data_IF_271830285320
#
_entry.id   IF_271830285320
#
_cell.length_a   1.000
_cell.length_b   1.000
_cell.length_c   1.000
_cell.angle_alpha   90.00
_cell.angle_beta   90.00
_cell.angle_gamma   90.00
#
_symmetry.space_group_name_H-M   'P 1'
#
loop_
_entity.id
_entity.type
_entity.pdbx_description
1 polymer ?
#
# COMPACT_ATOMS: atom_id res chain seq x y z
N UNK A 1 -1.97 16.82 18.16
CA UNK A 1 -1.78 15.98 16.76
C UNK A 1 -3.01 15.62 16.86
N UNK A 2 -3.79 15.66 15.92
CA UNK A 2 -4.98 14.66 15.38
C UNK A 2 -4.53 13.08 15.11
N UNK A 3 -4.86 12.25 15.57
CA UNK A 3 -4.44 10.86 15.30
C UNK A 3 -5.03 10.85 13.97
N UNK A 4 -6.39 11.01 13.50
CA UNK A 4 -6.93 10.66 12.60
C UNK A 4 -5.98 11.60 11.21
N UNK A 5 -5.71 12.42 11.08
CA UNK A 5 -4.90 12.91 9.95
C UNK A 5 -3.76 12.70 10.28
N UNK A 6 -3.41 12.82 10.94
CA UNK A 6 -1.73 11.51 11.07
C UNK A 6 -1.89 10.28 10.38
N UNK A 7 -2.91 9.34 10.67
CA UNK A 7 -2.96 8.05 10.03
C UNK A 7 -3.13 8.38 8.28
N UNK A 8 -3.97 9.28 8.09
CA UNK A 8 -4.32 9.49 6.96
C UNK A 8 -2.80 10.17 6.19
N UNK A 9 -2.55 10.74 6.71
CA UNK A 9 -1.21 11.53 6.15
C UNK A 9 0.14 10.37 6.15
N UNK A 10 0.30 9.82 6.64
CA UNK A 10 0.68 8.18 7.13
C UNK A 10 0.59 7.13 5.66
N UNK A 11 -0.89 6.77 5.34
CA UNK A 11 -1.41 6.21 4.07
C UNK A 11 -1.26 6.99 2.93
N UNK A 12 -1.67 8.25 3.00
CA UNK A 12 -1.67 8.84 1.95
C UNK A 12 0.18 9.02 1.10
N UNK A 13 0.81 8.85 1.79
CA UNK A 13 2.57 9.17 1.73
C UNK A 13 3.09 7.63 1.53
N UNK A 14 2.80 6.40 2.18
CA UNK A 14 3.19 5.25 2.14
C UNK A 14 2.45 4.40 0.39
N UNK A 15 1.05 5.06 0.28
CA UNK A 15 1.09 5.12 -0.93
C UNK A 15 1.64 5.32 -1.98
N UNK A 16 1.80 6.66 -2.05
CA UNK A 16 3.01 6.97 -2.71
C UNK A 16 4.20 6.60 -3.13
N UNK A 17 4.76 6.09 -2.09
CA UNK A 17 5.90 5.62 -2.02
C UNK A 17 5.96 4.04 -2.55
N UNK A 18 4.56 3.11 -2.44
CA UNK A 18 4.52 2.18 -2.68
C UNK A 18 4.27 2.26 -4.15
N UNK A 19 3.74 3.19 -5.09
CA UNK A 19 3.67 3.22 -6.12
C UNK A 19 5.17 3.71 -6.83
N UNK A 20 5.61 4.69 -6.05
CA UNK A 20 7.39 4.81 -6.69
C UNK A 20 8.15 3.28 -7.17
N UNK A 21 7.93 2.59 -5.62
CA UNK A 21 8.42 0.79 -5.50
C UNK A 21 8.29 0.17 -7.04
N UNK A 22 7.10 0.44 -6.91
CA UNK A 22 6.61 -0.96 -7.93
C UNK A 22 7.07 -0.26 -9.50
N UNK A 23 6.90 1.02 -9.68
CA UNK A 23 7.26 1.77 -11.29
C UNK A 23 8.98 1.51 -11.41
N UNK A 24 9.68 1.77 -9.72
CA UNK A 24 10.83 1.57 -10.16
C UNK A 24 11.28 0.34 -10.37
N UNK A 25 10.32 -0.66 -9.73
CA UNK A 25 10.44 -2.98 -9.93
C UNK A 25 10.23 -2.82 -11.30
N UNK A 26 9.04 -2.49 -12.02
CA UNK A 26 8.78 -2.38 -12.99
C UNK A 26 9.76 -2.09 -13.96
N UNK A 27 10.18 -0.84 -14.10
CA UNK A 27 11.62 -0.01 -14.74
C UNK A 27 12.50 -0.90 -15.29
N UNK A 28 13.04 -1.46 -13.90
CA UNK A 28 14.31 -2.46 -13.51
C UNK A 28 14.22 -3.59 -14.01
N UNK A 29 13.07 -4.37 -14.19
CA UNK A 29 12.46 -5.87 -14.14
C UNK A 29 12.27 -5.81 -16.07
N UNK A 30 11.25 -4.85 -16.75
CA UNK A 30 10.70 -4.40 -17.99
C UNK A 30 11.56 -3.92 -18.81
N UNK A 31 11.99 -2.71 -18.33
CA UNK A 31 12.21 -1.52 -19.10
C UNK A 31 11.07 -0.44 -19.24
N UNK A 32 9.93 -0.86 -18.78
CA UNK A 32 9.02 0.00 -18.85
C UNK A 32 8.25 0.17 -17.71
N UNK A 33 7.73 1.43 -17.63
CA UNK A 33 6.22 1.59 -16.34
C UNK A 33 5.34 0.62 -16.50
N UNK A 34 4.93 0.49 -15.17
CA UNK A 34 3.98 -0.56 -15.09
C UNK A 34 2.44 -0.09 -15.67
N UNK A 35 1.97 -0.65 -16.87
CA UNK A 35 1.21 0.17 -17.91
C UNK A 35 0.14 -0.12 -17.07
N UNK A 36 -0.64 -1.18 -16.23
CA UNK A 36 -1.55 -1.82 -15.38
C UNK A 36 -1.53 -1.64 -13.77
N UNK A 37 -2.24 -0.73 -13.16
CA UNK A 37 -2.57 -0.63 -11.92
C UNK A 37 -4.15 -0.65 -11.40
N UNK A 38 -4.23 -0.77 -10.45
CA UNK A 38 -5.54 -0.17 -9.46
C UNK A 38 -6.32 1.11 -9.53
N UNK A 39 -5.57 1.46 -8.91
CA UNK A 39 -6.28 3.31 -9.36
C UNK A 39 -5.41 3.77 -10.40
N UNK A 40 -5.79 4.81 -10.83
CA UNK A 40 -5.41 5.67 -12.09
C UNK A 40 -3.86 6.72 -11.99
N UNK A 41 -4.23 7.21 -10.42
CA UNK A 41 -3.40 7.84 -9.86
C UNK A 41 -1.76 7.12 -9.54
N UNK A 42 -0.92 8.07 -8.77
CA UNK A 42 0.04 7.64 -8.53
C UNK A 42 0.02 7.55 -7.14
N UNK A 43 -0.73 6.11 -6.62
CA UNK A 43 -1.29 5.44 -5.63
C UNK A 43 -1.41 4.35 -5.44
N UNK A 44 -0.68 3.93 -4.25
CA UNK A 44 -0.54 2.25 -4.41
C UNK A 44 -1.60 2.23 -2.80
N UNK A 45 -3.04 2.04 -2.90
CA UNK A 45 -3.65 1.93 -1.39
C UNK A 45 -3.23 0.87 -0.71
N UNK A 46 -3.01 -0.56 -1.03
CA UNK A 46 -2.33 -1.88 -0.65
C UNK A 46 -0.69 -1.04 0.25
N UNK A 47 0.11 -0.69 0.13
CA UNK A 47 1.18 0.05 0.82
C UNK A 47 0.96 0.79 1.61
N UNK A 48 0.35 2.03 1.56
CA UNK A 48 -0.45 2.67 2.75
C UNK A 48 -1.45 1.97 4.21
N UNK A 49 -2.31 1.14 3.50
CA UNK A 49 -2.70 0.13 4.26
C UNK A 49 -1.97 -0.54 5.32
N UNK A 50 -1.01 -1.06 4.33
CA UNK A 50 0.42 -1.68 4.62
C UNK A 50 0.75 -1.09 6.11
N UNK A 51 1.51 -0.11 5.86
CA UNK A 51 2.30 0.54 6.52
C UNK A 51 1.66 1.48 7.56
N UNK A 52 0.32 1.97 7.56
CA UNK A 52 -0.42 2.64 7.98
C UNK A 52 -0.81 1.79 9.49
N UNK A 53 -1.03 0.03 8.97
CA UNK A 53 -1.76 -0.71 10.55
C UNK A 53 -0.36 -0.89 11.57
N UNK A 54 0.99 -1.10 10.54
CA UNK A 54 2.07 -1.16 11.09
C UNK A 54 2.92 0.10 11.96
N UNK A 55 2.30 1.04 11.97
CA UNK A 55 2.31 2.57 13.01
C UNK A 55 1.50 2.45 13.49
N UNK A 56 -0.11 2.15 13.02
CA UNK A 56 -0.52 2.06 14.60
C UNK A 56 -0.29 0.64 15.62
N UNK A 57 0.43 -0.49 15.11
CA UNK A 57 1.01 -1.57 16.16
C UNK A 57 2.17 -1.28 16.77
N UNK A 58 2.95 -0.09 16.15
CA UNK A 58 4.46 0.32 16.65
C UNK A 58 4.15 1.60 17.68
N UNK A 59 3.28 3.05 17.27
CA UNK A 59 3.32 4.02 18.00
C UNK A 59 2.14 3.96 18.60
N UNK A 60 0.86 3.51 18.48
CA UNK A 60 -0.56 3.27 19.33
C UNK A 60 -0.56 2.11 20.23
N UNK A 61 -0.05 0.96 20.08
CA UNK A 61 -0.17 -0.09 20.50
C UNK A 61 0.68 -0.61 21.37
N UNK A 62 2.30 0.00 21.21
CA UNK A 62 3.67 0.35 21.72
C UNK A 62 4.16 -1.40 21.42
N UNK A 63 3.58 -1.98 20.24
CA UNK A 63 4.24 -2.91 19.83
C UNK A 63 5.90 -2.85 19.36
N UNK A 64 6.90 -3.52 20.09
CA UNK A 64 8.13 -3.46 19.61
C UNK A 64 8.90 -5.10 19.54
N UNK A 65 10.18 -4.84 19.08
CA UNK A 65 10.69 -6.24 19.38
C UNK A 65 10.46 -7.01 18.22
N UNK A 66 10.29 -8.81 18.50
CA UNK A 66 10.45 -10.12 17.77
C UNK A 66 8.50 -9.75 17.68
N UNK A 67 7.66 -9.15 18.01
CA UNK A 67 6.18 -9.13 17.53
C UNK A 67 6.30 -7.59 16.31
N UNK A 68 6.63 -7.10 16.69
CA UNK A 68 6.80 -6.01 15.54
C UNK A 68 7.21 -6.47 14.06
N UNK A 69 8.53 -7.41 14.50
CA UNK A 69 9.22 -8.08 13.47
C UNK A 69 8.05 -8.75 12.52
N UNK A 70 7.20 -9.50 13.44
CA UNK A 70 6.53 -10.49 13.06
C UNK A 70 5.05 -9.87 11.89
N UNK A 71 4.92 -8.84 12.78
CA UNK A 71 3.47 -7.70 12.03
C UNK A 71 4.05 -7.98 10.99
N UNK A 72 5.82 -6.93 10.24
CA UNK A 72 6.50 -6.60 9.33
C UNK A 72 5.66 -7.55 8.61
N UNK A 73 5.94 -8.61 8.88
CA UNK A 73 6.03 -9.72 7.90
C UNK A 73 4.37 -10.08 7.11
N UNK A 74 3.66 -10.66 8.48
CA UNK A 74 2.12 -11.03 8.47
C UNK A 74 1.36 -9.41 7.71
N UNK A 75 1.40 -8.32 8.17
CA UNK A 75 0.25 -7.48 7.96
C UNK A 75 0.29 -7.39 5.78
N UNK A 76 1.50 -7.04 5.47
CA UNK A 76 1.85 -6.75 4.08
C UNK A 76 1.32 -7.69 3.28
N UNK A 77 1.63 -8.83 3.69
CA UNK A 77 1.28 -10.39 3.05
C UNK A 77 -0.21 -10.49 3.58
N UNK A 78 -0.63 -10.18 4.23
CA UNK A 78 -2.10 -10.22 4.40
C UNK A 78 -3.10 -9.25 3.86
N UNK A 79 -2.72 -7.77 3.49
CA UNK A 79 -2.86 -6.79 2.84
C UNK A 79 -2.90 -7.30 1.08
N UNK A 80 -1.88 -7.82 1.01
CA UNK A 80 -1.42 -8.14 -0.84
C UNK A 80 -2.35 -9.55 -0.97
N UNK A 81 -2.63 -10.23 -0.21
CA UNK A 81 -3.68 -11.19 -0.68
C UNK A 81 -4.75 -11.42 -0.56
N UNK A 82 -5.46 -10.48 0.38
CA UNK A 82 -6.60 -9.96 0.08
C UNK A 82 -6.89 -9.03 -0.71
N UNK A 83 -5.85 -7.69 -0.90
CA UNK A 83 -6.34 -7.10 -2.56
C UNK A 83 -5.90 -8.17 -3.66
N UNK A 84 -5.11 -9.08 -3.92
CA UNK A 84 -5.11 -10.09 -5.00
C UNK A 84 -6.30 -10.39 -5.15
N UNK A 85 -7.39 -11.06 -4.41
CA UNK A 85 -8.00 -11.81 -3.84
C UNK A 85 -9.59 -11.38 -4.50
N UNK A 86 -9.57 -9.73 -4.01
CA UNK A 86 -10.19 -8.83 -4.46
C UNK A 86 -10.84 -8.85 -5.81
N UNK A 87 -9.03 -8.21 -6.21
CA UNK A 87 -8.94 -7.46 -7.77
C UNK A 87 -9.45 -8.94 -8.88
N UNK A 88 -9.46 -10.23 -7.83
CA UNK A 88 -9.43 -11.58 -9.42
C UNK A 88 -11.38 -11.45 -9.05
N UNK A 89 -11.64 -11.47 -7.93
CA UNK A 89 -12.85 -12.60 -7.82
C UNK A 89 -13.70 -11.53 -8.33
N UNK A 90 -13.74 -10.28 -7.63
CA UNK A 90 -14.68 -9.15 -7.55
C UNK A 90 -14.16 -8.09 -9.24
N UNK A 91 -13.17 -7.81 -9.36
CA UNK A 91 -12.96 -7.03 -10.50
C UNK A 91 -12.83 -8.18 -11.72
N UNK A 92 -12.23 -9.24 -11.88
CA UNK A 92 -11.94 -10.36 -13.19
C UNK A 92 -10.55 -9.87 -13.36
N UNK A 93 -9.66 -9.43 -12.92
CA UNK A 93 -8.47 -8.73 -13.01
C UNK A 93 -7.37 -9.20 -11.85
N UNK A 94 -6.49 -9.64 -12.78
CA UNK A 94 -4.77 -9.86 -12.24
C UNK A 94 -3.95 -9.41 -12.67
N UNK A 95 -3.42 -8.07 -11.52
CA UNK A 95 -2.51 -7.44 -11.97
C UNK A 95 -0.51 -7.69 -11.39
N UNK A 96 -0.76 -8.98 -10.40
CA UNK A 96 0.34 -9.55 -10.73
C UNK A 96 -0.32 -11.32 -10.61
N UNK A 97 1.17 -12.23 -10.77
CA UNK A 97 0.96 -13.85 -10.50
C UNK A 97 1.71 -14.37 -10.13
N UNK A 98 1.67 -14.85 -8.99
CA UNK A 98 2.71 -15.64 -8.15
C UNK A 98 2.77 -17.10 -8.40
N UNK A 99 2.18 -17.49 -9.25
CA UNK A 99 1.69 -19.48 -9.50
C UNK A 99 3.11 -20.48 -9.63
N UNK A 100 3.24 -19.37 -10.52
CA UNK A 100 5.44 -20.09 -10.58
C UNK A 100 6.23 -20.13 -9.41
N UNK A 101 6.04 -19.00 -8.07
CA UNK A 101 6.90 -19.22 -7.82
C UNK A 101 6.72 -20.19 -5.94
N UNK A 102 7.76 -20.89 -5.79
CA UNK A 102 7.81 -21.79 -4.42
C UNK A 102 7.27 -21.00 -3.76
N UNK A 103 5.85 -21.98 -2.56
CA UNK A 103 5.21 -21.41 -1.52
C UNK A 103 4.74 -20.27 -1.96
N UNK A 104 4.05 -20.04 -3.20
CA UNK A 104 2.66 -18.94 -3.70
C UNK A 104 1.75 -20.03 -2.64
N UNK A 105 0.22 -18.95 -2.20
CA UNK A 105 -0.49 -19.37 -2.04
C UNK A 105 -1.63 -18.29 -3.20
N UNK A 106 -2.66 -19.28 -3.78
CA UNK A 106 -3.26 -19.13 -4.78
C UNK A 106 -3.08 -17.91 -6.03
N UNK A 107 -1.41 -17.94 -5.95
CA UNK A 107 -0.74 -17.27 -7.12
C UNK A 107 -0.93 -15.60 -6.21
N UNK A 108 -1.25 -15.39 -5.17
CA UNK A 108 -1.61 -13.57 -5.13
C UNK A 108 -0.51 -13.27 -3.99
N UNK A 109 0.09 -14.18 -3.38
CA UNK A 109 1.61 -13.95 -2.06
C UNK A 109 2.31 -15.02 -2.48
N UNK A 110 3.96 -15.16 -2.23
CA UNK A 110 5.03 -15.78 -1.78
C UNK A 110 5.69 -15.55 -1.27
N UNK A 111 6.18 -16.55 -0.30
CA UNK A 111 7.20 -16.34 0.60
C UNK A 111 7.90 -15.28 0.26
N UNK A 112 8.81 -15.60 -0.60
CA UNK A 112 9.48 -14.91 -1.26
C UNK A 112 9.49 -12.95 -1.18
N UNK A 113 8.54 -12.64 -1.92
CA UNK A 113 7.65 -11.56 -1.51
C UNK A 113 6.95 -10.93 -0.43
N UNK A 114 7.10 -11.90 0.65
CA UNK A 114 6.18 -11.73 2.19
C UNK A 114 7.84 -11.10 2.67
N UNK A 115 8.76 -11.80 2.39
CA UNK A 115 9.84 -11.47 3.17
C UNK A 115 10.85 -9.60 2.61
N UNK A 116 10.46 -9.66 1.23
CA UNK A 116 10.85 -8.28 0.76
C UNK A 116 10.23 -7.21 1.60
N UNK A 117 8.48 -6.93 1.80
CA UNK A 117 8.12 -6.76 2.49
C UNK A 117 8.04 -6.44 3.60
N UNK A 118 8.82 -7.85 4.36
CA UNK A 118 8.88 -7.81 5.94
C UNK A 118 10.35 -6.27 6.01
N UNK A 119 11.13 -6.58 4.87
CA UNK A 119 12.90 -5.73 5.18
C UNK A 119 12.36 -4.61 4.45
N UNK A 120 11.53 -4.10 3.53
CA UNK A 120 10.92 -2.67 3.66
C UNK A 120 10.16 -2.35 5.02
N UNK A 121 9.25 -2.90 5.32
CA UNK A 121 8.31 -2.21 6.34
C UNK A 121 9.37 -2.00 7.47
N UNK A 122 10.34 -3.19 7.95
CA UNK A 122 11.30 -2.68 8.78
C UNK A 122 11.86 -1.37 8.51
N UNK A 123 12.45 -1.00 7.07
CA UNK A 123 13.21 -0.02 6.58
C UNK A 123 12.44 0.95 6.69
N UNK A 124 11.15 1.58 6.46
CA UNK A 124 9.89 2.02 6.52
C UNK A 124 9.77 2.75 8.17
N UNK A 125 9.67 1.70 8.93
CA UNK A 125 9.51 2.09 10.31
C UNK A 125 10.77 2.71 11.34
N UNK A 126 11.54 2.23 10.79
CA UNK A 126 12.93 2.66 11.72
C UNK A 126 13.79 3.62 11.17
N UNK A 127 13.20 4.27 9.89
CA UNK A 127 14.63 4.87 9.09
C UNK A 127 13.33 6.52 8.94
N UNK A 128 12.08 5.93 7.73
CA UNK A 128 11.60 6.74 7.25
C UNK A 128 10.68 7.27 8.27
N UNK A 129 9.90 6.82 8.90
CA UNK A 129 8.72 7.08 10.12
C UNK A 129 9.23 7.96 11.18
N UNK A 130 10.57 8.25 11.80
CA UNK A 130 10.77 8.94 12.68
C UNK A 130 10.73 10.68 11.62
N UNK A 131 11.82 10.45 10.91
CA UNK A 131 11.78 11.40 9.82
C UNK A 131 10.46 12.09 9.44
N UNK A 132 9.29 11.16 9.14
CA UNK A 132 8.32 11.57 8.66
C UNK A 132 7.24 11.99 9.93
N UNK A 133 7.30 11.65 10.90
CA UNK A 133 6.85 12.12 12.12
C UNK A 133 7.02 14.04 12.57
N UNK A 134 8.41 13.81 12.83
CA UNK A 134 9.30 15.45 12.50
C UNK A 134 8.56 16.37 11.67
N UNK A 135 8.77 15.59 10.16
CA UNK A 135 7.93 16.62 9.23
C UNK A 135 6.73 17.48 9.77
N UNK A 136 5.68 15.96 10.07
CA UNK A 136 3.99 15.99 10.47
C UNK A 136 4.16 17.12 11.41
N UNK A 137 4.97 16.80 12.39
CA UNK A 137 4.65 17.73 13.62
C UNK A 137 5.18 19.27 13.46
N UNK A 138 6.36 19.01 12.69
CA UNK A 138 6.77 20.77 12.13
C UNK A 138 5.41 21.36 11.58
N UNK A 139 4.81 20.79 10.59
CA UNK A 139 3.78 21.37 9.94
C UNK A 139 2.78 20.93 9.38
N UNK A 140 2.29 20.52 11.02
CA UNK A 140 1.20 20.09 11.13
C UNK A 140 0.22 20.86 10.78
N UNK A 141 -0.31 22.20 10.62
CA UNK A 141 -1.41 22.95 10.05
C UNK A 141 -1.33 22.96 8.49
N UNK A 142 -0.42 23.36 7.79
CA UNK A 142 -0.21 22.51 6.41
C UNK A 142 -0.70 21.22 6.09
N UNK A 143 0.29 20.16 6.45
CA UNK A 143 0.00 18.99 6.50
C UNK A 143 -1.90 18.71 6.33
N UNK A 144 -2.17 18.85 7.64
CA UNK A 144 -3.56 18.92 8.04
C UNK A 144 -4.25 18.95 6.39
N UNK A 145 -4.16 20.33 6.04
CA UNK A 145 -5.25 20.57 4.67
C UNK A 145 -5.07 20.23 3.55
N UNK A 146 -3.66 19.81 3.65
CA UNK A 146 -3.33 18.64 2.37
C UNK A 146 -3.76 17.79 2.56
N UNK A 147 -4.02 17.03 3.67
CA UNK A 147 -4.70 15.52 3.92
C UNK A 147 -5.73 15.36 3.41
N UNK A 148 -6.91 16.96 3.49
CA UNK A 148 -8.18 16.53 3.14
C UNK A 148 -7.83 16.67 1.57
N UNK A 149 -7.12 17.52 1.19
CA UNK A 149 -7.48 17.43 -0.63
C UNK A 149 -6.59 16.52 -1.17
N UNK A 150 -5.67 15.52 -0.50
CA UNK A 150 -5.27 14.51 -1.25
C UNK A 150 -6.54 13.11 -0.66
N UNK A 151 -7.18 13.11 0.34
CA UNK A 151 -7.80 12.31 0.67
C UNK A 151 -9.39 11.83 -0.47
N UNK A 152 -9.72 13.37 -0.50
CA UNK A 152 -10.87 13.78 -2.06
C UNK A 152 -10.02 13.30 -2.98
N UNK A 153 -8.73 13.87 -3.94
CA UNK A 153 -8.21 13.43 -4.86
C UNK A 153 -8.00 11.28 -4.80
N UNK A 154 -7.96 10.72 -3.57
CA UNK A 154 -8.14 9.63 -3.74
C UNK A 154 -9.14 9.00 -3.74
N UNK A 155 -10.55 9.71 -2.81
CA UNK A 155 -11.69 9.32 -3.10
C UNK A 155 -12.37 9.34 -4.62
N UNK A 156 -11.89 10.22 -4.72
CA UNK A 156 -12.34 11.05 -6.41
C UNK A 156 -11.64 9.55 -7.54
N UNK A 157 -10.32 9.14 -7.22
CA UNK A 157 -9.42 8.08 -8.23
C UNK A 157 -10.32 6.92 -7.77
N UNK A 158 -10.79 6.64 -6.62
CA UNK A 158 -11.24 5.46 -6.21
C UNK A 158 -12.26 5.22 -6.65
N UNK A 159 -13.25 5.55 -6.48
CA UNK A 159 -14.71 6.27 -7.54
C UNK A 159 -14.50 6.25 -8.70
N UNK A 160 -13.82 6.62 -9.73
CA UNK A 160 -13.70 6.27 -11.00
C UNK A 160 -13.32 5.40 -11.66
N UNK A 161 -12.41 4.58 -10.58
CA UNK A 161 -11.86 3.56 -10.94
C UNK A 161 -12.52 2.06 -10.51
N UNK A 162 -13.37 2.10 -9.39
CA UNK A 162 -14.01 0.86 -9.33
C UNK A 162 -15.27 1.21 -9.87
N UNK A 163 -15.76 2.50 -11.07
CA UNK A 163 -16.92 2.50 -11.71
C UNK A 163 -16.56 2.30 -13.30
N UNK A 164 -14.84 2.69 -13.34
CA UNK A 164 -14.17 1.59 -14.69
C UNK A 164 -14.40 0.47 -14.84
N UNK A 165 -13.72 0.00 -13.63
CA UNK A 165 -13.72 -1.38 -13.09
C UNK A 165 -14.73 -2.33 -13.85
N UNK A 166 -15.90 -2.07 -12.52
CA UNK A 166 -17.33 -2.66 -13.18
C UNK A 166 -18.04 -2.49 -14.33
N UNK A 167 -17.55 -1.14 -14.91
CA UNK A 167 -18.33 -1.25 -16.31
C UNK A 167 -17.59 -2.28 -17.31
N UNK A 168 -16.23 -2.73 -16.78
CA UNK A 168 -15.88 -3.32 -17.92
C UNK A 168 -16.03 -4.95 -17.50
N UNK A 169 -15.93 -4.74 -16.69
CA UNK A 169 -16.93 -6.39 -16.12
C UNK A 169 -18.30 -7.00 -16.76
N UNK A 170 -19.03 -5.93 -16.64
CA UNK A 170 -20.66 -5.73 -17.29
C UNK A 170 -20.20 -6.44 -18.84
N UNK A 171 -19.27 -5.58 -20.04
CA UNK A 171 -19.28 -6.11 -21.15
C UNK A 171 -18.76 -7.30 -21.16
N UNK A 172 -18.37 -7.80 -20.49
CA UNK A 172 -17.46 -9.14 -20.74
C UNK A 172 -18.40 -10.66 -20.17
N UNK A 173 -19.57 -9.85 -19.81
CA UNK A 173 -20.59 -10.97 -19.29
C UNK A 173 -21.84 -10.69 -21.14
#
# INVERSE_FOLDING_TARGET
>A
MNVVFYLVFNFIFYSFIGWILEEGYSFSTTKKFQEDGFLIGPLKPMYGTAVTFLIICNELLDISGIPLILLCFLIPTTVEYISGYILKHYFNKVYWDYSEFRYNIHGFVTLRFSIYWMVLSLIGLYYLQPSLYELYMENMKIINVSVILGAAILLIDLYITVKKLTYEKLRMI
#
